data_IF_609556711721
#
_entry.id   IF_609556711721
#
_cell.length_a   1.000
_cell.length_b   1.000
_cell.length_c   1.000
_cell.angle_alpha   90.00
_cell.angle_beta   90.00
_cell.angle_gamma   90.00
#
_symmetry.space_group_name_H-M   'P 1'
#
loop_
_entity.id
_entity.type
_entity.pdbx_description
1 polymer ?
#
# COMPACT_ATOMS: atom_id res chain seq x y z
N UNK A 1 -11.78 -36.48 19.27
CA UNK A 1 -11.13 -34.96 18.84
C UNK A 1 -10.86 -34.50 17.22
N UNK A 2 -11.86 -34.12 16.29
CA UNK A 2 -11.91 -34.37 15.31
C UNK A 2 -10.50 -33.12 14.99
N UNK A 3 -9.72 -33.11 14.18
CA UNK A 3 -8.61 -32.40 13.98
C UNK A 3 -9.15 -31.40 13.05
N UNK A 4 -9.34 -30.44 13.06
CA UNK A 4 -9.75 -29.08 12.14
C UNK A 4 -8.93 -29.74 10.97
N UNK A 5 -9.22 -29.59 9.85
CA UNK A 5 -8.52 -29.59 8.78
C UNK A 5 -8.64 -28.28 7.83
N UNK A 6 -8.02 -27.46 8.73
CA UNK A 6 -7.95 -26.20 7.85
C UNK A 6 -7.11 -26.39 6.86
N UNK A 7 -8.14 -25.89 6.14
CA UNK A 7 -7.58 -25.56 4.37
C UNK A 7 -6.36 -24.26 4.55
N UNK A 8 -5.38 -24.59 4.07
CA UNK A 8 -4.12 -23.47 3.58
C UNK A 8 -4.90 -22.41 3.04
N UNK A 9 -4.59 -20.81 3.69
CA UNK A 9 -4.83 -19.88 3.26
C UNK A 9 -4.61 -19.27 1.53
N UNK A 10 -5.73 -18.71 0.88
CA UNK A 10 -4.67 -19.03 -0.55
C UNK A 10 -3.70 -17.92 -0.72
N UNK A 11 -3.38 -18.33 -2.19
CA UNK A 11 -2.14 -17.56 -2.23
C UNK A 11 -2.50 -16.34 -2.45
N UNK A 12 -1.96 -14.90 -2.34
CA UNK A 12 -1.48 -13.57 -2.67
C UNK A 12 -1.79 -13.13 -4.19
N UNK A 13 -1.48 -14.16 -5.05
CA UNK A 13 -1.90 -14.08 -6.35
C UNK A 13 -2.94 -14.43 -7.01
N UNK A 14 -4.26 -14.71 -6.44
CA UNK A 14 -5.66 -14.75 -7.19
C UNK A 14 -5.90 -14.02 -7.09
N UNK A 15 -5.61 -12.94 -8.05
CA UNK A 15 -6.97 -11.92 -8.48
C UNK A 15 -8.62 -12.76 -8.31
N UNK A 16 -9.57 -12.04 -7.93
CA UNK A 16 -10.85 -12.66 -7.56
C UNK A 16 -12.20 -11.59 -7.34
N UNK A 17 -11.98 -10.93 -8.15
CA UNK A 17 -13.33 -10.38 -8.45
C UNK A 17 -14.13 -11.40 -8.83
N UNK A 18 -14.81 -12.16 -8.46
CA UNK A 18 -16.42 -12.60 -8.66
C UNK A 18 -17.10 -11.55 -7.14
N UNK A 19 -17.85 -10.70 -7.42
CA UNK A 19 -18.49 -9.97 -6.27
C UNK A 19 -19.42 -9.34 -7.17
N UNK A 20 -20.46 -9.91 -6.83
CA UNK A 20 -22.26 -9.49 -6.98
C UNK A 20 -22.02 -7.33 -7.34
N UNK A 21 -21.21 -7.20 -8.14
CA UNK A 21 -21.28 -5.72 -8.46
C UNK A 21 -22.54 -5.61 -9.71
N UNK A 22 -23.93 -5.91 -9.70
CA UNK A 22 -24.84 -5.59 -11.07
C UNK A 22 -24.74 -4.50 -11.27
N UNK A 23 -23.87 -4.01 -12.54
CA UNK A 23 -23.57 -2.88 -13.32
C UNK A 23 -25.19 -2.71 -14.12
N UNK A 24 -25.82 -3.06 -14.11
CA UNK A 24 -27.42 -3.48 -14.71
C UNK A 24 -28.36 -2.62 -13.97
N UNK A 25 -28.23 -1.63 -12.62
CA UNK A 25 -28.94 -0.87 -11.98
C UNK A 25 -28.51 0.76 -11.94
N UNK A 26 -29.77 1.10 -12.55
CA UNK A 26 -30.17 2.22 -13.50
C UNK A 26 -28.87 3.83 -12.59
N UNK A 27 -29.92 3.80 -10.76
CA UNK A 27 -28.91 4.40 -10.55
C UNK A 27 -26.92 4.53 -10.24
N UNK A 28 -26.32 3.65 -10.66
CA UNK A 28 -25.13 3.55 -10.67
C UNK A 28 -24.98 3.96 -11.65
N UNK A 29 -25.79 3.68 -12.98
CA UNK A 29 -24.98 4.20 -14.58
C UNK A 29 -24.84 5.75 -14.59
N UNK A 30 -25.65 6.23 -14.13
CA UNK A 30 -25.54 7.77 -14.24
C UNK A 30 -24.39 8.61 -12.83
N UNK A 31 -23.73 8.05 -11.99
CA UNK A 31 -22.04 8.24 -11.24
C UNK A 31 -21.06 7.37 -11.85
N UNK A 32 -21.55 6.23 -13.05
CA UNK A 32 -20.18 5.69 -13.78
C UNK A 32 -19.41 6.49 -15.11
N UNK A 33 -20.73 7.33 -15.44
CA UNK A 33 -20.86 8.11 -16.69
C UNK A 33 -19.98 9.18 -16.53
N UNK A 34 -19.44 9.28 -14.93
CA UNK A 34 -18.86 10.80 -15.50
C UNK A 34 -17.55 10.28 -14.77
N UNK A 35 -17.21 9.29 -14.79
CA UNK A 35 -15.90 8.39 -14.92
C UNK A 35 -15.43 7.15 -15.88
N UNK A 36 -16.77 6.91 -16.62
CA UNK A 36 -16.09 6.05 -17.83
C UNK A 36 -15.34 6.59 -18.63
N UNK A 37 -14.73 7.84 -18.65
CA UNK A 37 -12.96 7.94 -19.55
C UNK A 37 -12.42 7.74 -18.66
N UNK A 38 -12.33 7.44 -17.14
CA UNK A 38 -11.26 6.76 -16.21
C UNK A 38 -11.29 5.36 -16.29
N UNK A 39 -12.66 4.90 -16.39
CA UNK A 39 -12.41 3.40 -16.62
C UNK A 39 -12.02 2.67 -17.98
N UNK A 40 -12.39 3.27 -18.81
CA UNK A 40 -11.89 3.05 -20.21
C UNK A 40 -10.55 3.49 -20.44
N UNK A 41 -9.95 4.37 -19.79
CA UNK A 41 -8.47 4.60 -19.46
C UNK A 41 -7.48 3.82 -18.52
N UNK A 42 -8.24 3.04 -17.91
CA UNK A 42 -8.12 2.02 -17.20
C UNK A 42 -7.54 1.07 -17.45
N UNK A 43 -8.16 0.53 -18.88
CA UNK A 43 -7.07 -0.82 -19.63
C UNK A 43 -7.98 -2.06 -19.19
N UNK A 44 -9.17 -1.74 -18.46
CA UNK A 44 -9.96 -3.17 -17.91
C UNK A 44 -10.23 -4.76 -19.02
N UNK A 45 -9.62 -4.40 -19.76
CA UNK A 45 -9.84 -5.20 -20.72
C UNK A 45 -8.69 -5.38 -22.17
N UNK A 46 -7.74 -5.78 -21.25
CA UNK A 46 -6.78 -6.58 -21.99
C UNK A 46 -5.29 -6.58 -20.86
N UNK A 47 -5.82 -7.56 -19.55
CA UNK A 47 -4.44 -7.84 -18.75
C UNK A 47 -3.47 -8.94 -19.07
N UNK A 48 -2.23 -8.83 -19.85
CA UNK A 48 -1.21 -9.58 -20.21
C UNK A 48 -1.15 -9.96 -18.73
N UNK A 49 -0.38 -11.50 -18.25
CA UNK A 49 -0.37 -12.21 -17.56
C UNK A 49 1.15 -11.13 -16.49
N UNK A 50 2.23 -11.01 -17.67
CA UNK A 50 3.13 -10.08 -16.99
C UNK A 50 3.10 -8.93 -16.06
N UNK A 51 1.77 -8.06 -16.93
CA UNK A 51 1.20 -6.79 -15.90
C UNK A 51 0.83 -7.62 -14.72
N UNK A 52 -0.07 -8.17 -14.77
CA UNK A 52 -0.53 -8.89 -13.52
C UNK A 52 0.42 -9.16 -12.31
N UNK A 53 1.31 -9.84 -12.38
CA UNK A 53 2.18 -10.44 -11.90
C UNK A 53 3.26 -9.10 -11.45
N UNK A 54 3.83 -7.86 -12.30
CA UNK A 54 4.92 -6.87 -12.26
C UNK A 54 4.39 -6.03 -11.09
N UNK A 55 2.70 -6.27 -11.36
CA UNK A 55 1.96 -5.06 -10.59
C UNK A 55 1.93 -5.59 -8.99
N UNK A 56 1.63 -6.87 -8.82
CA UNK A 56 1.70 -7.58 -7.51
C UNK A 56 3.30 -7.72 -6.72
N UNK A 57 3.93 -7.71 -7.81
CA UNK A 57 5.63 -6.98 -7.39
C UNK A 57 5.54 -5.63 -6.35
N UNK A 58 5.42 -4.59 -7.67
CA UNK A 58 5.49 -3.59 -7.39
C UNK A 58 4.83 -3.31 -6.25
N UNK A 59 3.18 -3.42 -5.83
CA UNK A 59 2.46 -3.66 -4.68
C UNK A 59 3.05 -3.74 -3.65
N UNK A 60 3.47 -5.01 -3.55
CA UNK A 60 3.96 -6.11 -2.51
C UNK A 60 5.16 -4.59 -1.42
N UNK A 61 5.95 -4.50 -2.74
CA UNK A 61 7.40 -3.79 -2.28
C UNK A 61 7.03 -2.12 -1.38
N UNK A 62 5.37 -1.78 -1.85
CA UNK A 62 5.06 -0.74 -0.95
C UNK A 62 4.64 -0.90 0.13
N UNK A 63 3.91 -2.32 0.41
CA UNK A 63 3.24 -2.71 1.33
C UNK A 63 4.56 -2.92 2.51
N UNK A 64 5.33 -3.89 1.76
CA UNK A 64 6.38 -4.33 3.03
C UNK A 64 7.26 -3.12 3.87
N UNK A 65 7.45 -1.76 2.66
CA UNK A 65 7.98 -0.52 3.42
C UNK A 65 7.17 0.43 3.96
N UNK A 66 5.79 0.26 4.06
CA UNK A 66 5.02 0.96 4.73
C UNK A 66 4.96 0.14 5.78
N UNK A 67 4.25 -1.26 5.85
CA UNK A 67 4.59 -1.91 6.83
C UNK A 67 5.92 -2.42 8.26
N UNK A 68 6.76 -1.58 7.95
CA UNK A 68 8.07 -1.20 8.63
C UNK A 68 7.54 -0.92 10.07
N UNK A 69 7.52 -1.67 11.16
CA UNK A 69 7.21 -1.25 12.41
C UNK A 69 7.99 0.04 12.82
N UNK A 70 9.23 0.64 12.74
CA UNK A 70 9.49 1.75 12.84
C UNK A 70 9.29 2.49 12.29
N UNK A 71 8.41 3.37 11.24
CA UNK A 71 7.37 4.32 11.17
C UNK A 71 6.43 4.42 12.44
N UNK A 72 5.88 3.79 12.53
CA UNK A 72 4.87 3.67 14.03
C UNK A 72 5.07 4.77 15.00
N UNK A 73 7.35 3.64 15.32
CA UNK A 73 7.30 4.36 16.77
C UNK A 73 8.00 5.41 16.55
N UNK A 74 8.64 5.71 15.21
CA UNK A 74 9.21 7.32 15.07
C UNK A 74 8.42 8.32 14.68
N UNK A 75 7.03 8.07 14.44
CA UNK A 75 6.21 9.04 13.69
C UNK A 75 4.87 8.89 15.32
N UNK A 76 4.98 8.20 16.55
CA UNK A 76 4.22 8.00 17.32
C UNK A 76 2.60 7.90 16.66
N UNK A 77 2.41 6.79 15.64
CA UNK A 77 1.25 6.46 15.10
C UNK A 77 1.14 5.38 15.77
N UNK A 78 -0.84 5.52 16.08
CA UNK A 78 -1.66 4.18 16.47
C UNK A 78 -1.31 3.07 14.82
N UNK A 79 -1.43 1.70 15.62
CA UNK A 79 -1.63 0.86 14.71
C UNK A 79 -2.47 0.35 14.17
N UNK A 80 -3.32 1.16 13.65
CA UNK A 80 -5.13 1.36 13.10
C UNK A 80 -4.95 1.17 11.51
N UNK A 81 -6.00 1.18 11.34
CA UNK A 81 -6.54 0.90 9.83
C UNK A 81 -5.93 2.38 8.52
N UNK A 82 -6.13 3.21 9.55
CA UNK A 82 -6.09 5.00 8.72
C UNK A 82 -4.60 4.90 9.31
N UNK A 83 -3.89 4.53 10.08
CA UNK A 83 -2.02 5.01 10.08
C UNK A 83 -1.43 3.90 8.97
N UNK A 84 -1.73 2.37 8.91
CA UNK A 84 -1.25 1.72 8.09
C UNK A 84 -1.95 2.17 6.53
N UNK A 85 -2.90 2.91 6.69
CA UNK A 85 -3.48 2.59 4.63
C UNK A 85 -2.78 4.62 4.56
N UNK A 86 -2.77 5.46 5.14
CA UNK A 86 -2.06 6.69 4.98
C UNK A 86 -0.66 6.11 4.65
N UNK A 87 0.40 5.28 5.34
CA UNK A 87 1.62 5.47 5.40
C UNK A 87 2.12 4.57 4.25
N UNK A 88 0.95 2.96 3.38
CA UNK A 88 0.71 2.40 2.40
C UNK A 88 0.75 3.52 1.26
N UNK A 89 -0.05 4.65 0.65
CA UNK A 89 -0.46 5.45 0.14
C UNK A 89 0.81 6.78 -0.07
N UNK A 90 1.78 6.98 1.08
CA UNK A 90 3.25 7.46 0.76
C UNK A 90 3.53 6.89 -0.18
N UNK A 91 4.08 5.29 -0.01
CA UNK A 91 4.84 4.63 -0.46
C UNK A 91 4.18 4.76 -2.33
N UNK A 92 2.75 4.36 -2.26
CA UNK A 92 2.68 4.26 -3.66
C UNK A 92 2.70 5.73 -4.28
N UNK A 93 2.29 6.57 -3.50
CA UNK A 93 2.21 7.87 -4.28
C UNK A 93 3.81 8.26 -4.86
N UNK A 94 4.66 7.76 -3.54
CA UNK A 94 6.14 7.60 -4.56
C UNK A 94 6.53 7.05 -5.91
N UNK A 95 5.89 5.90 -6.06
CA UNK A 95 5.81 5.05 -7.04
C UNK A 95 4.97 5.92 -8.35
N UNK A 96 4.30 5.96 -8.07
CA UNK A 96 3.39 6.99 -9.01
C UNK A 96 3.57 7.92 -9.82
N UNK A 97 4.96 8.83 -9.01
CA UNK A 97 5.31 10.04 -9.53
C UNK A 97 6.58 9.45 -10.92
N UNK A 98 6.99 8.02 -10.31
CA UNK A 98 8.11 7.81 -10.85
C UNK A 98 7.50 7.01 -12.40
N UNK A 99 6.60 6.71 -12.43
CA UNK A 99 5.61 5.86 -13.43
C UNK A 99 4.98 6.63 -14.44
N UNK A 100 4.35 7.99 -13.86
CA UNK A 100 4.17 9.07 -15.09
C UNK A 100 5.29 9.70 -15.02
N UNK A 101 6.30 9.92 -14.62
CA UNK A 101 7.71 10.62 -15.70
C UNK A 101 8.15 9.91 -16.26
N UNK A 102 8.00 8.66 -16.59
CA UNK A 102 8.35 7.53 -18.22
C UNK A 102 7.21 8.27 -19.46
N UNK A 103 7.79 9.39 -20.12
CA UNK A 103 7.10 9.97 -21.37
C UNK A 103 7.53 8.83 -22.03
N UNK A 104 5.93 8.39 -22.43
CA UNK A 104 6.41 7.52 -23.54
C UNK A 104 5.28 8.18 -24.94
N UNK A 105 5.83 8.14 -26.39
CA UNK A 105 5.10 9.51 -27.19
C UNK A 105 4.13 8.94 -28.21
N UNK A 106 3.74 7.46 -27.37
CA UNK A 106 3.15 6.37 -28.46
C UNK A 106 1.63 5.92 -27.31
N UNK A 107 0.62 5.74 -28.19
CA UNK A 107 -0.48 5.01 -27.06
C UNK A 107 -0.34 3.98 -26.13
N UNK A 108 0.57 3.70 -26.33
CA UNK A 108 0.83 2.51 -25.38
C UNK A 108 2.46 2.93 -24.08
N UNK A 109 1.83 3.61 -23.45
CA UNK A 109 2.11 3.97 -22.31
C UNK A 109 2.82 3.09 -21.05
N UNK A 110 3.88 2.01 -21.24
CA UNK A 110 3.90 0.99 -19.86
C UNK A 110 4.15 1.69 -18.73
N UNK A 111 4.09 2.84 -18.03
CA UNK A 111 4.43 3.17 -17.19
C UNK A 111 3.02 3.32 -16.89
N UNK A 112 2.40 4.39 -17.61
CA UNK A 112 0.79 4.20 -17.15
C UNK A 112 -0.37 2.73 -16.94
N UNK A 113 0.39 1.95 -17.52
CA UNK A 113 -0.33 0.94 -17.26
C UNK A 113 0.21 0.02 -16.56
N UNK A 114 1.54 -0.19 -16.11
CA UNK A 114 1.99 -0.65 -15.00
C UNK A 114 1.09 -0.12 -13.03
N UNK A 115 0.94 1.76 -13.57
CA UNK A 115 0.39 2.33 -12.63
C UNK A 115 -1.14 2.02 -12.29
N UNK A 116 -1.49 1.96 -13.21
CA UNK A 116 -3.36 1.35 -13.11
C UNK A 116 -3.32 0.11 -12.83
N UNK A 117 -2.96 -0.42 -13.34
CA UNK A 117 -2.72 -2.06 -12.35
C UNK A 117 -2.23 -2.42 -10.86
N UNK A 118 -0.99 -1.38 -10.46
CA UNK A 118 -0.56 -0.78 -9.22
C UNK A 118 -2.00 -0.61 -8.31
N UNK A 119 -2.73 0.46 -8.57
CA UNK A 119 -4.13 1.11 -8.24
C UNK A 119 -5.02 -0.11 -7.87
N UNK A 120 -5.08 -0.97 -8.96
CA UNK A 120 -6.75 -1.74 -8.93
C UNK A 120 -5.78 -2.84 -7.66
N UNK A 121 -4.26 -3.39 -7.64
CA UNK A 121 -4.15 -3.82 -6.41
C UNK A 121 -4.55 -3.14 -4.82
N UNK A 122 -3.86 -2.42 -4.96
CA UNK A 122 -4.01 -1.22 -4.02
C UNK A 122 -5.44 -1.30 -3.42
N UNK A 123 -6.58 -0.83 -4.21
CA UNK A 123 -8.05 -0.89 -3.76
C UNK A 123 -8.66 -2.28 -3.56
N UNK A 124 -8.43 -3.69 -4.41
CA UNK A 124 -8.33 -4.88 -3.91
C UNK A 124 -8.19 -4.87 -2.77
N UNK A 125 -6.84 -5.08 -2.40
CA UNK A 125 -6.17 -5.09 -0.74
C UNK A 125 -7.16 -4.29 0.26
N UNK A 126 -7.38 -3.07 -0.26
CA UNK A 126 -8.12 -1.74 0.49
C UNK A 126 -9.46 -2.69 1.12
N UNK A 127 -9.98 -3.26 -0.23
CA UNK A 127 -11.11 -4.26 0.54
C UNK A 127 -11.28 -5.27 1.41
N UNK A 128 -10.10 -5.58 1.45
CA UNK A 128 -9.81 -6.65 2.27
C UNK A 128 -9.31 -6.10 3.80
N UNK A 129 -8.69 -5.26 3.90
CA UNK A 129 -8.06 -4.65 4.74
C UNK A 129 -9.77 -3.71 5.30
N UNK A 130 -10.69 -3.14 4.82
CA UNK A 130 -11.69 -2.89 5.80
C UNK A 130 -12.57 -3.74 6.06
N UNK A 131 -12.93 -5.17 5.54
CA UNK A 131 -12.96 -6.44 6.08
C UNK A 131 -12.67 -6.59 7.17
N UNK A 132 -11.45 -6.54 7.49
CA UNK A 132 -10.40 -6.78 8.73
C UNK A 132 -11.16 -5.77 9.55
N UNK A 133 -11.81 -5.06 9.39
CA UNK A 133 -12.53 -3.80 10.58
C UNK A 133 -13.67 -5.06 10.97
N UNK A 134 -14.35 -5.86 10.42
CA UNK A 134 -15.33 -6.41 10.98
C UNK A 134 -16.90 -5.47 10.40
N UNK A 135 -16.62 -4.86 9.81
CA UNK A 135 -17.67 -3.84 9.16
C UNK A 135 -18.84 -4.65 8.66
N UNK A 136 -20.05 -4.20 7.87
CA UNK A 136 -20.81 -5.01 7.30
C UNK A 136 -20.50 -5.13 6.17
N UNK A 137 -20.64 -6.30 5.13
CA UNK A 137 -20.22 -6.54 3.80
C UNK A 137 -21.26 -5.63 2.94
N UNK A 138 -22.64 -5.07 3.39
CA UNK A 138 -23.67 -3.87 2.67
C UNK A 138 -22.95 -2.68 2.78
N UNK A 139 -21.46 -2.32 3.75
CA UNK A 139 -21.41 -1.19 3.97
C UNK A 139 -19.55 -1.00 3.17
N UNK A 140 -19.11 -1.69 2.96
CA UNK A 140 -17.86 -2.24 2.65
C UNK A 140 -17.63 -1.29 0.97
N UNK A 141 -18.11 -0.97 0.03
CA UNK A 141 -18.05 -0.19 -0.87
C UNK A 141 -18.23 1.16 -0.59
N UNK A 142 -19.20 1.68 0.39
CA UNK A 142 -19.53 3.00 0.73
C UNK A 142 -18.02 3.54 2.01
N UNK A 143 -17.19 2.28 2.94
CA UNK A 143 -16.06 2.76 2.97
C UNK A 143 -15.12 3.14 2.19
N UNK A 144 -15.07 1.69 1.38
CA UNK A 144 -13.84 1.80 0.29
C UNK A 144 -13.75 3.70 -0.64
N UNK A 145 -15.31 3.93 -1.13
CA UNK A 145 -15.35 5.53 -1.32
C UNK A 145 -14.97 6.60 -0.41
N UNK A 146 -14.90 6.36 0.52
CA UNK A 146 -14.49 7.57 1.81
C UNK A 146 -12.72 6.88 2.36
N UNK A 147 -12.46 5.96 1.69
CA UNK A 147 -10.74 5.58 2.23
C UNK A 147 -10.45 6.32 0.68
N UNK A 148 -10.74 5.95 -0.69
CA UNK A 148 -10.33 6.79 -2.04
C UNK A 148 -10.29 8.45 -1.75
N UNK A 149 -11.49 8.81 -1.31
CA UNK A 149 -11.13 10.12 -1.09
C UNK A 149 -9.97 10.95 -0.24
N UNK A 150 -10.28 10.13 0.58
CA UNK A 150 -9.01 10.45 1.84
C UNK A 150 -7.61 10.41 1.42
N UNK A 151 -7.58 8.92 0.67
CA UNK A 151 -5.96 9.16 -0.47
C UNK A 151 -5.32 10.20 -1.29
N UNK A 152 -6.77 9.86 -2.20
CA UNK A 152 -6.67 10.87 -3.56
C UNK A 152 -6.43 12.67 -2.80
N UNK A 153 -7.23 12.89 -1.82
CA UNK A 153 -7.20 14.26 -0.61
C UNK A 153 -5.12 14.16 -0.41
N UNK A 154 -4.76 13.06 0.29
CA UNK A 154 -3.14 13.11 0.38
C UNK A 154 -2.33 13.32 -0.93
N UNK A 155 -2.66 12.37 -1.73
CA UNK A 155 -2.06 12.91 -2.94
C UNK A 155 -1.98 13.98 -3.44
N UNK A 156 -3.40 15.04 -3.48
CA UNK A 156 -3.00 16.45 -4.18
C UNK A 156 -2.16 16.97 -3.02
N UNK A 157 -2.38 17.22 -1.88
CA UNK A 157 -1.50 18.21 -0.94
C UNK A 157 0.18 17.72 -1.29
N UNK A 158 0.24 16.31 -1.64
CA UNK A 158 1.46 15.92 -1.92
C UNK A 158 2.59 16.40 -3.22
N UNK A 159 1.50 16.45 -4.04
CA UNK A 159 1.46 16.94 -5.85
C UNK A 159 1.66 18.75 -5.76
N UNK A 160 0.96 19.32 -4.58
CA UNK A 160 1.08 20.51 -4.36
C UNK A 160 2.33 21.16 -4.02
N UNK A 161 2.91 20.43 -3.15
CA UNK A 161 4.28 20.30 -2.55
C UNK A 161 5.29 20.53 -3.74
N UNK A 162 5.05 19.18 -4.19
CA UNK A 162 5.90 18.86 -5.69
C UNK A 162 5.79 19.57 -6.49
N UNK A 163 5.02 19.97 -6.98
CA UNK A 163 5.08 21.50 -8.27
C UNK A 163 5.70 22.39 -7.67
N UNK A 164 5.03 23.02 -6.19
CA UNK A 164 5.89 24.25 -5.56
C UNK A 164 6.79 24.17 -5.48
N UNK A 165 8.10 23.57 -6.33
CA UNK A 165 9.04 23.38 -6.32
C UNK A 165 9.96 22.83 -4.76
N UNK A 166 9.23 22.60 -3.85
CA UNK A 166 10.08 22.41 -2.99
C UNK A 166 9.39 23.08 -1.38
N UNK A 167 8.79 23.69 -1.61
CA UNK A 167 8.14 24.48 -0.10
C UNK A 167 7.90 23.45 1.05
N UNK A 168 8.99 23.21 2.10
CA UNK A 168 8.94 22.44 3.22
C UNK A 168 8.30 22.92 4.18
N UNK A 169 7.82 23.45 3.98
CA UNK A 169 6.15 23.96 5.26
C UNK A 169 4.66 23.22 4.25
N UNK A 170 4.93 23.09 3.11
CA UNK A 170 3.43 22.68 2.29
C UNK A 170 4.01 21.10 2.72
N UNK A 171 4.91 20.35 2.56
CA UNK A 171 4.97 19.00 3.12
C UNK A 171 4.77 18.95 4.19
N UNK A 172 5.32 19.41 5.35
CA UNK A 172 5.34 19.32 6.74
C UNK A 172 3.99 19.43 7.37
N UNK A 173 3.24 19.85 6.36
CA UNK A 173 1.38 20.40 6.66
C UNK A 173 0.51 19.42 5.89
N UNK A 174 0.81 18.61 4.81
CA UNK A 174 0.49 17.69 4.11
C UNK A 174 0.55 15.72 5.14
N UNK A 175 1.34 16.03 5.79
CA UNK A 175 2.05 15.27 6.50
C UNK A 175 1.02 15.12 7.68
N UNK A 176 1.10 16.48 9.02
CA UNK A 176 0.82 16.69 9.65
C UNK A 176 -0.90 15.98 9.41
N UNK A 177 -1.63 16.37 8.48
CA UNK A 177 -2.66 15.90 7.92
C UNK A 177 -3.48 14.80 7.72
N UNK A 178 -2.38 14.33 6.59
CA UNK A 178 -2.90 12.87 6.04
C UNK A 178 -2.37 12.10 6.64
N UNK A 179 -1.06 11.50 7.22
CA UNK A 179 -0.50 10.83 7.61
C UNK A 179 -0.76 10.54 9.46
N UNK A 180 -0.26 12.35 10.24
CA UNK A 180 -0.17 11.98 11.53
C UNK A 180 -1.94 11.66 11.97
N UNK A 181 -2.60 12.58 11.17
CA UNK A 181 -3.88 12.80 11.64
C UNK A 181 -4.26 13.74 12.51
N UNK A 182 -2.99 15.03 12.78
CA UNK A 182 -3.46 16.21 13.55
C UNK A 182 -3.54 17.46 12.57
N UNK A 183 -3.55 18.71 13.17
CA UNK A 183 -3.56 20.06 12.73
C UNK A 183 -2.02 20.11 12.53
N UNK A 184 -1.35 20.71 11.87
CA UNK A 184 -0.14 21.37 11.46
C UNK A 184 0.44 22.18 12.67
N UNK A 185 1.84 21.73 12.89
CA UNK A 185 2.09 22.11 14.27
C UNK A 185 2.09 21.12 15.40
N UNK A 186 1.29 20.67 15.62
CA UNK A 186 0.97 19.77 16.38
C UNK A 186 1.84 18.87 16.89
N UNK A 187 2.56 18.17 15.88
CA UNK A 187 3.72 16.83 16.08
C UNK A 187 4.86 17.12 14.92
N UNK A 188 5.46 18.50 14.57
CA UNK A 188 6.35 19.10 14.27
C UNK A 188 7.60 18.46 13.66
N UNK A 189 8.02 17.51 14.25
CA UNK A 189 9.35 16.90 14.44
C UNK A 189 9.11 15.68 13.54
N UNK A 190 8.11 15.20 14.00
CA UNK A 190 7.51 14.11 13.17
C UNK A 190 7.44 14.26 11.61
N UNK A 191 6.33 14.93 11.49
CA UNK A 191 6.33 15.76 10.29
C UNK A 191 7.12 15.73 9.70
N UNK A 192 8.25 16.85 10.32
CA UNK A 192 9.86 17.12 9.20
C UNK A 192 10.48 15.72 8.75
N UNK A 193 10.56 15.01 10.23
CA UNK A 193 11.01 13.34 10.22
C UNK A 193 10.61 12.87 8.57
N UNK A 194 8.98 12.44 8.65
CA UNK A 194 8.84 11.76 7.47
C UNK A 194 8.92 12.87 6.20
N UNK A 195 8.63 13.91 6.16
CA UNK A 195 8.95 14.83 4.85
C UNK A 195 9.94 14.55 4.38
N UNK A 196 11.18 14.52 5.00
CA UNK A 196 12.92 13.99 4.60
C UNK A 196 12.80 13.02 4.44
N UNK A 197 12.01 12.06 5.30
CA UNK A 197 12.07 10.34 4.47
C UNK A 197 11.52 10.65 2.74
N UNK A 198 10.49 11.24 2.60
CA UNK A 198 9.62 11.20 1.50
C UNK A 198 10.63 12.15 0.20
N UNK A 199 10.76 13.19 0.76
CA UNK A 199 11.96 13.92 -0.09
C UNK A 199 13.22 13.04 -0.29
N UNK A 200 13.84 12.49 0.21
CA UNK A 200 14.88 11.08 -0.06
C UNK A 200 14.19 10.36 -0.71
N UNK A 201 13.34 9.66 -0.56
CA UNK A 201 12.62 8.33 -1.33
C UNK A 201 12.08 8.83 -3.12
N UNK A 202 11.65 9.96 -2.48
CA UNK A 202 11.60 10.44 -4.62
C UNK A 202 12.62 10.62 -5.16
N UNK A 203 13.96 11.13 -4.37
CA UNK A 203 15.02 10.91 -5.19
C UNK A 203 15.95 10.11 -5.49
N UNK A 204 15.44 8.77 -4.64
CA UNK A 204 15.98 7.44 -4.89
C UNK A 204 14.90 7.06 -6.08
N UNK A 205 13.88 6.96 -6.08
CA UNK A 205 12.95 6.10 -6.95
C UNK A 205 12.63 7.02 -8.15
N UNK A 206 13.09 7.97 -8.02
CA UNK A 206 12.79 8.97 -9.63
C UNK A 206 13.87 8.40 -10.15
N UNK A 207 14.89 7.94 -10.00
CA UNK A 207 16.00 7.09 -10.85
C UNK A 207 15.92 5.92 -10.80
N UNK A 208 14.92 4.97 -10.47
CA UNK A 208 14.58 3.40 -10.73
C UNK A 208 14.60 3.46 -12.34
N UNK A 209 15.19 2.21 -12.65
CA UNK A 209 14.59 1.99 -13.82
C UNK A 209 13.32 1.33 -13.69
N UNK A 210 12.77 1.23 -15.47
CA UNK A 210 11.09 0.06 -15.26
C UNK A 210 11.28 -1.19 -14.75
N UNK A 211 12.49 -1.76 -15.42
CA UNK A 211 12.94 -3.05 -14.72
C UNK A 211 12.84 -3.40 -12.97
N UNK A 212 13.56 -2.75 -12.68
CA UNK A 212 13.54 -2.12 -10.89
C UNK A 212 12.25 -2.28 -10.25
N UNK A 213 11.16 -1.55 -11.10
CA UNK A 213 9.95 -1.03 -10.27
C UNK A 213 9.09 -2.68 -10.95
N UNK A 214 8.70 -3.10 -11.99
CA UNK A 214 8.27 -3.90 -12.34
C UNK A 214 8.83 -5.55 -11.89
N UNK A 215 9.77 -5.60 -11.33
CA UNK A 215 10.18 -7.08 -10.42
C UNK A 215 9.69 -6.50 -9.41
N UNK A 216 9.50 -5.17 -8.56
CA UNK A 216 9.22 -4.93 -7.60
C UNK A 216 10.56 -4.83 -6.56
N UNK A 217 11.77 -4.40 -6.74
CA UNK A 217 12.65 -4.21 -6.38
C UNK A 217 12.81 -2.68 -6.31
N UNK A 218 12.17 -2.10 -6.11
CA UNK A 218 12.05 -0.52 -5.58
C UNK A 218 13.38 -0.46 -4.44
N UNK A 219 14.08 0.91 -4.86
CA UNK A 219 15.45 0.89 -4.22
C UNK A 219 14.97 2.28 -3.05
N UNK A 220 14.07 1.18 -2.39
CA UNK A 220 13.86 1.89 -0.74
C UNK A 220 15.15 2.37 -0.33
N UNK A 221 14.94 3.63 0.62
CA UNK A 221 16.11 4.17 1.29
C UNK A 221 16.03 3.20 2.98
N UNK A 222 16.49 2.93 3.61
CA UNK A 222 15.92 2.79 4.95
C UNK A 222 14.74 3.12 5.91
N UNK A 223 13.95 2.45 6.32
CA UNK A 223 12.89 3.17 7.19
C UNK A 223 13.32 4.31 7.99
N UNK A 224 12.15 5.21 8.57
CA UNK A 224 12.87 5.99 9.92
C UNK A 224 13.41 5.02 10.46
N UNK A 225 14.42 6.16 11.37
CA UNK A 225 15.56 4.94 12.35
C UNK A 225 14.88 4.35 13.63
N UNK A 226 14.45 3.58 13.36
CA UNK A 226 14.71 2.94 15.09
C UNK A 226 16.43 2.82 15.14
N UNK A 227 16.43 3.55 16.72
CA UNK A 227 18.08 4.29 16.88
C UNK A 227 19.17 3.26 16.46
N UNK A 228 20.09 3.61 15.34
CA UNK A 228 21.29 2.95 15.55
C UNK A 228 21.66 3.14 16.92
N UNK A 229 21.04 2.74 18.16
CA UNK A 229 21.67 2.69 19.46
C UNK A 229 22.38 1.80 18.87
N UNK A 230 23.32 1.30 19.62
CA UNK A 230 24.39 -0.04 20.11
C UNK A 230 24.05 -1.01 20.72
N UNK A 231 22.98 -1.18 20.75
CA UNK A 231 22.06 -2.52 21.43
C UNK A 231 21.59 -3.37 19.86
N UNK A 232 22.64 -4.00 19.76
CA UNK A 232 22.64 -5.10 18.72
C UNK A 232 21.34 -6.24 18.97
N UNK A 233 20.26 -5.80 20.07
CA UNK A 233 19.83 -7.29 20.45
C UNK A 233 18.08 -6.68 20.72
N UNK A 234 17.11 -5.55 20.17
CA UNK A 234 15.73 -5.43 19.85
C UNK A 234 15.70 -6.70 18.88
N UNK A 235 14.95 -7.54 18.50
CA UNK A 235 14.82 -8.38 17.48
C UNK A 235 13.71 -7.42 16.29
N UNK A 236 14.07 -6.97 15.34
CA UNK A 236 13.01 -6.78 14.24
C UNK A 236 11.20 -7.40 14.42
N UNK A 237 11.25 -8.35 15.05
CA UNK A 237 10.60 -9.34 15.85
C UNK A 237 9.56 -9.10 17.05
N UNK A 238 10.40 -8.04 17.81
CA UNK A 238 9.69 -7.91 18.87
C UNK A 238 9.17 -6.62 19.23
N UNK A 239 8.13 -6.19 18.57
CA UNK A 239 7.02 -5.45 18.78
C UNK A 239 5.75 -6.27 19.18
N UNK A 240 5.03 -5.58 19.87
CA UNK A 240 3.56 -6.26 20.45
C UNK A 240 2.87 -6.27 19.15
N UNK A 241 2.62 -5.49 18.44
CA UNK A 241 1.98 -6.17 17.27
C UNK A 241 2.20 -6.23 15.87
N UNK A 242 1.87 -6.33 15.05
CA UNK A 242 1.40 -7.66 14.36
C UNK A 242 0.95 -6.20 12.84
N UNK A 243 1.67 -5.59 11.96
CA UNK A 243 0.60 -5.00 11.17
C UNK A 243 0.15 -5.69 9.82
N UNK A 244 -0.29 -5.04 8.80
CA UNK A 244 -0.92 -5.99 7.30
C UNK A 244 0.35 -5.53 6.64
N UNK A 245 1.08 -6.65 5.97
CA UNK A 245 2.04 -6.52 5.19
C UNK A 245 3.78 -6.94 5.93
N UNK A 246 3.57 -6.75 7.29
CA UNK A 246 4.61 -6.53 8.18
C UNK A 246 5.27 -8.04 8.12
N UNK A 247 7.44 -8.31 7.29
CA UNK A 247 7.54 -9.14 7.28
C UNK A 247 8.25 -9.59 8.45
N UNK A 248 8.55 -10.59 8.16
CA UNK A 248 8.84 -11.54 9.45
C UNK A 248 9.87 -13.42 8.78
N UNK A 249 11.36 -12.72 8.56
CA UNK A 249 12.11 -13.35 7.38
C UNK A 249 11.79 -13.90 6.44
N UNK A 250 11.32 -14.75 5.91
CA UNK A 250 10.79 -15.21 4.83
C UNK A 250 9.33 -15.35 4.56
N UNK A 251 8.72 -15.47 5.73
CA UNK A 251 6.97 -14.87 5.89
C UNK A 251 6.92 -13.32 6.10
N UNK A 252 5.55 -13.21 5.72
CA UNK A 252 4.88 -11.91 5.60
C UNK A 252 3.61 -11.93 6.43
N UNK A 253 2.47 -11.11 7.13
CA UNK A 253 1.25 -11.19 7.29
C UNK A 253 0.69 -10.90 5.69
N UNK A 254 -0.66 -11.28 5.48
CA UNK A 254 -1.48 -10.82 4.66
C UNK A 254 -2.99 -10.96 5.12
N UNK A 255 -4.09 -10.84 4.18
CA UNK A 255 -5.43 -11.03 4.59
C UNK A 255 -5.94 -11.34 3.72
N UNK A 256 -6.78 -12.81 4.00
CA UNK A 256 -7.47 -13.41 2.58
C UNK A 256 -8.81 -12.34 2.37
N UNK A 257 -9.78 -12.95 1.26
CA UNK A 257 -10.95 -12.28 0.51
C UNK A 257 -11.73 -12.02 1.92
N UNK A 258 -11.64 -12.51 2.57
CA UNK A 258 -12.64 -12.13 3.84
C UNK A 258 -12.33 -11.06 5.14
N UNK A 259 -10.90 -10.85 5.01
CA UNK A 259 -10.20 -9.95 5.47
C UNK A 259 -9.52 -10.30 7.30
N UNK A 260 -9.68 -12.07 6.76
CA UNK A 260 -8.94 -12.77 8.00
C UNK A 260 -7.41 -12.70 7.56
N UNK A 261 -6.57 -12.21 8.92
CA UNK A 261 -5.29 -13.05 8.67
C UNK A 261 -4.47 -13.76 8.60
N UNK A 262 -3.77 -13.68 8.08
CA UNK A 262 -2.60 -14.78 7.85
C UNK A 262 -0.86 -14.63 7.25
N UNK A 263 -0.66 -15.50 7.43
CA UNK A 263 0.80 -15.49 7.08
C UNK A 263 1.34 -16.48 6.07
N UNK A 264 2.31 -15.54 4.98
CA UNK A 264 2.28 -16.52 3.20
C UNK A 264 3.86 -16.13 3.59
N UNK A 265 4.52 -17.32 3.23
CA UNK A 265 5.92 -17.31 3.38
C UNK A 265 6.21 -17.34 1.39
N UNK A 266 7.16 -16.27 1.15
CA UNK A 266 7.61 -15.79 0.30
C UNK A 266 8.22 -16.86 -0.96
N UNK A 267 9.81 -17.41 0.17
CA UNK A 267 9.94 -18.40 -0.82
C UNK A 267 9.60 -19.61 -1.07
N UNK A 268 8.96 -20.68 0.23
CA UNK A 268 8.30 -21.73 0.16
C UNK A 268 6.98 -21.87 -0.75
N UNK A 269 6.33 -20.86 -0.69
CA UNK A 269 5.34 -20.17 -0.83
C UNK A 269 3.51 -21.35 -0.30
N UNK A 270 4.36 -21.44 1.43
CA UNK A 270 3.56 -21.86 2.24
C UNK A 270 2.30 -20.61 2.66
N UNK A 271 1.31 -21.46 3.77
CA UNK A 271 0.22 -20.49 4.35
C UNK A 271 0.30 -20.70 5.71
N UNK A 272 0.21 -19.59 6.69
CA UNK A 272 -0.08 -20.50 7.95
C UNK A 272 -1.51 -19.49 8.46
N UNK A 273 -2.59 -19.84 9.56
CA UNK A 273 -3.16 -19.18 10.23
C UNK A 273 -2.45 -18.51 11.25
N UNK A 274 -1.44 -19.28 12.36
CA UNK A 274 -0.84 -18.14 13.26
C UNK A 274 0.91 -17.65 12.69
N UNK A 275 1.26 -16.72 13.18
CA UNK A 275 2.37 -16.58 13.56
C UNK A 275 3.78 -17.53 13.63
N UNK A 276 4.73 -16.97 12.14
CA UNK A 276 5.55 -18.82 12.51
C UNK A 276 6.41 -18.72 13.39
N UNK A 277 6.53 -19.44 14.29
CA UNK A 277 7.94 -19.24 14.98
C UNK A 277 8.73 -19.47 14.32
N UNK A 278 10.64 -18.44 14.50
CA UNK A 278 11.08 -18.52 14.25
C UNK A 278 11.53 -20.32 14.33
N UNK A 279 11.83 -20.37 12.87
CA UNK A 279 12.82 -22.38 13.43
C UNK A 279 14.51 -21.78 13.55
N UNK A 280 14.16 -22.65 14.95
CA UNK A 280 15.75 -22.13 15.68
C UNK A 280 16.80 -22.81 15.02
N UNK A 281 17.71 -21.55 14.60
CA UNK A 281 19.21 -22.24 14.27
C UNK A 281 19.82 -23.33 15.15
#
# INVERSE_FOLDING_TARGET
>A
MLMSTQIPPPSPRSGIFNTNFDVTQPKHQERMERWKWVLDLLGYYNEDARISSNSALLYHSCVNQAAHPSFYRALDLPTDFRSQQALLMVHVWIVHRRLISVKSSGKDDPGKVLQEALFDRLWEDTVFRIRHQNVSELTVNKHLGEVQQRCFGQCVAFDQHYNAAGSKTALNDAVSRHVLNVEPHAKPKQAALLATYIQRELKHVQKARMEELESGAVPWGPPLAASTRTDATVPQDDYDFDLIGQQYGDWRSALDIRGKKYFWNSITRMSAWEKPQKAGH
#
